data_IF_759280583568
#
_entry.id   IF_759280583568
#
_cell.length_a   1.000
_cell.length_b   1.000
_cell.length_c   1.000
_cell.angle_alpha   90.00
_cell.angle_beta   90.00
_cell.angle_gamma   90.00
#
_symmetry.space_group_name_H-M   'P 1'
#
loop_
_entity.id
_entity.type
_entity.pdbx_description
1 polymer ?
#
# COMPACT_ATOMS: atom_id res chain seq x y z
N UNK A 1 -12.02 43.41 -34.04
CA UNK A 1 -11.52 42.39 -32.39
C UNK A 1 -10.23 41.65 -32.83
N UNK A 2 -9.50 42.31 -31.51
CA UNK A 2 -7.91 41.82 -31.68
C UNK A 2 -8.21 40.37 -30.76
N UNK A 3 -7.52 39.49 -31.91
CA UNK A 3 -7.88 37.83 -30.95
C UNK A 3 -6.69 38.52 -30.36
N UNK A 4 -6.45 37.64 -28.25
CA UNK A 4 -5.63 38.03 -27.66
C UNK A 4 -5.45 36.32 -27.73
N UNK A 5 -4.11 36.00 -28.98
CA UNK A 5 -3.82 34.51 -29.02
C UNK A 5 -2.28 34.65 -27.48
N UNK A 6 -3.23 33.81 -26.89
CA UNK A 6 -2.35 33.24 -25.63
C UNK A 6 -0.70 32.82 -26.23
N UNK A 7 0.09 33.65 -25.94
CA UNK A 7 1.68 33.40 -26.64
C UNK A 7 1.99 31.98 -25.75
N UNK A 8 2.00 31.05 -26.60
CA UNK A 8 2.80 30.53 -25.51
C UNK A 8 3.92 30.06 -25.94
N UNK A 9 5.79 29.59 -25.19
CA UNK A 9 7.12 29.06 -25.09
C UNK A 9 6.91 27.64 -26.12
N UNK A 10 7.88 27.64 -27.06
CA UNK A 10 8.06 26.86 -27.77
C UNK A 10 7.85 25.59 -27.75
N UNK A 11 8.11 24.95 -26.64
CA UNK A 11 8.16 24.00 -25.98
C UNK A 11 6.80 23.44 -25.03
N UNK A 12 5.99 24.46 -24.66
CA UNK A 12 4.97 23.95 -24.51
C UNK A 12 3.72 24.27 -25.80
N UNK A 13 3.87 25.14 -27.11
CA UNK A 13 3.04 24.81 -28.09
C UNK A 13 2.67 23.79 -28.92
N UNK A 14 3.92 22.49 -28.65
CA UNK A 14 3.88 21.47 -29.31
C UNK A 14 2.60 20.45 -29.00
N UNK A 15 2.30 20.64 -27.61
CA UNK A 15 0.92 20.61 -27.36
C UNK A 15 -0.32 20.68 -26.98
N UNK A 16 -0.12 21.77 -28.34
CA UNK A 16 -1.63 22.70 -28.42
C UNK A 16 -2.27 22.00 -30.05
N UNK A 17 -2.70 20.66 -29.98
CA UNK A 17 -3.38 20.08 -30.52
C UNK A 17 -4.71 19.96 -30.56
N UNK A 18 -5.41 19.51 -32.06
CA UNK A 18 -6.66 19.51 -31.68
C UNK A 18 -7.28 18.87 -30.61
N UNK A 19 -8.30 18.97 -29.96
CA UNK A 19 -8.51 18.47 -28.86
C UNK A 19 -8.09 18.56 -27.49
N UNK A 20 -7.36 19.38 -27.30
CA UNK A 20 -6.19 19.68 -26.32
C UNK A 20 -6.59 21.31 -26.00
N UNK A 21 -6.70 21.66 -24.46
CA UNK A 21 -6.80 22.73 -23.93
C UNK A 21 -5.19 23.08 -23.06
N UNK A 22 -4.34 23.85 -23.13
CA UNK A 22 -3.64 24.27 -22.33
C UNK A 22 -3.88 25.80 -21.17
N UNK A 23 -4.06 25.60 -19.71
CA UNK A 23 -4.17 26.66 -18.95
C UNK A 23 -3.07 26.99 -18.04
N UNK A 24 -2.55 28.34 -18.36
CA UNK A 24 -1.66 28.61 -17.28
C UNK A 24 -1.96 28.75 -16.41
N UNK A 25 -1.50 28.62 -14.86
CA UNK A 25 -1.76 28.45 -13.42
C UNK A 25 -0.55 28.90 -12.70
N UNK A 26 -0.09 30.50 -12.22
CA UNK A 26 1.01 30.61 -11.29
C UNK A 26 2.35 30.00 -12.13
N UNK A 27 2.25 30.44 -13.39
CA UNK A 27 3.59 30.28 -14.00
C UNK A 27 3.85 28.92 -14.50
N UNK A 28 3.15 27.90 -14.30
CA UNK A 28 2.72 26.53 -14.70
C UNK A 28 1.84 26.35 -16.13
N UNK A 29 2.21 25.30 -17.01
CA UNK A 29 1.17 25.01 -18.17
C UNK A 29 1.07 23.66 -17.94
N UNK A 30 -0.44 23.59 -18.05
CA UNK A 30 -1.40 22.29 -17.87
C UNK A 30 -1.84 22.24 -18.88
N UNK A 31 -2.11 20.52 -19.05
CA UNK A 31 -2.33 20.54 -20.95
C UNK A 31 -3.84 19.45 -19.92
N UNK A 32 -5.38 19.72 -20.73
CA UNK A 32 -6.52 18.72 -20.59
C UNK A 32 -6.87 18.55 -21.71
N UNK A 33 -7.48 17.39 -21.81
CA UNK A 33 -8.46 17.01 -23.26
C UNK A 33 -9.75 17.48 -23.22
N UNK A 34 -9.71 18.07 -24.11
CA UNK A 34 -11.46 18.93 -24.62
C UNK A 34 -11.85 17.76 -25.14
N UNK A 35 -13.06 17.22 -24.66
CA UNK A 35 -14.73 16.87 -25.05
C UNK A 35 -16.04 17.78 -24.82
N UNK A 36 -17.11 17.40 -25.19
CA UNK A 36 -18.28 17.45 -25.05
C UNK A 36 -19.11 17.18 -24.97
N UNK A 37 -19.91 17.26 -23.75
CA UNK A 37 -20.55 16.15 -23.60
C UNK A 37 -22.34 17.06 -23.71
N UNK A 38 -23.39 16.40 -24.13
CA UNK A 38 -24.22 16.66 -24.35
C UNK A 38 -25.19 16.94 -22.58
N UNK A 39 -25.52 18.15 -22.46
CA UNK A 39 -26.33 17.82 -20.60
C UNK A 39 -27.74 18.30 -21.09
N UNK A 40 -28.32 17.21 -20.42
CA UNK A 40 -30.05 17.82 -20.38
C UNK A 40 -30.61 19.19 -19.96
N UNK A 41 -31.40 19.92 -20.62
CA UNK A 41 -31.52 21.20 -20.65
C UNK A 41 -30.47 22.36 -20.43
N UNK A 42 -29.54 22.20 -21.38
CA UNK A 42 -28.65 23.16 -22.09
C UNK A 42 -29.06 22.77 -23.75
N UNK A 43 -29.12 24.06 -24.63
CA UNK A 43 -29.45 23.98 -25.93
C UNK A 43 -27.94 23.80 -26.82
N UNK A 44 -26.88 23.77 -26.10
CA UNK A 44 -25.22 23.55 -26.31
C UNK A 44 -24.97 22.45 -25.68
N UNK A 45 -23.86 21.36 -26.42
CA UNK A 45 -22.83 20.44 -25.58
C UNK A 45 -22.14 21.29 -24.94
N UNK A 46 -21.80 21.14 -23.30
CA UNK A 46 -21.17 21.92 -22.77
C UNK A 46 -19.55 21.19 -22.91
N UNK A 47 -18.53 21.90 -22.91
CA UNK A 47 -17.14 21.54 -22.88
C UNK A 47 -16.46 20.58 -21.74
N UNK A 48 -16.11 20.00 -21.48
CA UNK A 48 -15.53 19.02 -20.51
C UNK A 48 -14.05 18.75 -20.74
N UNK A 49 -13.19 19.27 -19.87
CA UNK A 49 -12.25 19.28 -19.71
C UNK A 49 -11.28 18.59 -19.08
N UNK A 50 -10.83 16.78 -19.34
CA UNK A 50 -9.77 16.20 -18.58
C UNK A 50 -8.77 16.39 -18.53
N UNK A 51 -8.22 16.90 -17.28
CA UNK A 51 -6.63 16.91 -16.89
C UNK A 51 -5.85 15.75 -17.22
N UNK A 52 -4.82 15.83 -17.87
CA UNK A 52 -3.86 14.79 -18.49
C UNK A 52 -2.89 15.03 -17.66
N UNK A 53 -2.04 16.47 -17.49
CA UNK A 53 -0.89 16.62 -16.95
C UNK A 53 0.13 18.09 -16.49
N UNK A 54 1.14 17.88 -15.93
CA UNK A 54 1.89 19.62 -16.01
C UNK A 54 2.83 19.25 -17.45
N UNK A 55 2.67 20.57 -18.37
CA UNK A 55 3.93 20.36 -19.23
C UNK A 55 5.07 21.14 -18.95
N UNK A 56 6.33 20.06 -18.92
CA UNK A 56 7.73 20.81 -18.42
C UNK A 56 8.78 21.06 -19.68
N UNK A 57 9.85 21.23 -19.65
CA UNK A 57 10.79 20.95 -20.80
C UNK A 57 10.91 19.95 -21.08
N UNK A 58 11.10 18.90 -20.11
CA UNK A 58 11.15 17.02 -20.06
C UNK A 58 10.14 16.68 -20.59
N UNK A 59 8.88 17.36 -20.50
CA UNK A 59 7.67 16.60 -21.57
C UNK A 59 6.16 16.82 -20.53
N UNK A 60 5.62 15.90 -20.35
CA UNK A 60 3.91 15.85 -19.95
C UNK A 60 4.40 15.12 -18.53
N UNK A 61 4.38 15.76 -17.50
CA UNK A 61 5.05 14.92 -16.24
C UNK A 61 3.03 14.90 -15.36
N UNK A 62 2.72 13.34 -15.37
CA UNK A 62 1.35 13.15 -14.69
C UNK A 62 1.33 13.80 -13.53
N UNK A 63 0.08 14.37 -13.38
CA UNK A 63 -0.23 15.12 -11.56
C UNK A 63 -0.64 13.83 -10.59
N UNK A 64 -0.42 12.95 -11.11
CA UNK A 64 -1.16 11.30 -9.83
C UNK A 64 0.03 11.06 -9.29
N UNK A 65 1.72 11.31 -10.18
CA UNK A 65 2.74 11.40 -9.33
C UNK A 65 2.74 12.89 -8.29
N UNK A 66 2.08 13.41 -6.86
CA UNK A 66 2.65 13.96 -6.03
C UNK A 66 3.60 13.16 -5.74
N UNK A 67 4.86 13.17 -5.78
CA UNK A 67 5.81 13.37 -4.78
C UNK A 67 5.37 14.18 -3.96
N UNK A 68 5.11 12.92 -2.82
CA UNK A 68 4.60 13.57 -1.13
C UNK A 68 6.17 14.09 -1.15
N UNK A 69 7.17 14.42 -0.94
CA UNK A 69 8.30 14.71 -0.05
C UNK A 69 8.02 13.67 0.90
N UNK A 70 8.87 12.61 1.06
CA UNK A 70 8.90 11.95 1.96
C UNK A 70 9.03 12.52 3.21
N UNK A 71 8.00 12.46 4.22
CA UNK A 71 8.65 13.41 5.54
C UNK A 71 9.63 12.55 6.05
N UNK A 72 10.40 13.23 7.09
CA UNK A 72 11.48 12.49 7.73
C UNK A 72 11.02 11.38 8.79
N UNK A 73 9.53 11.46 8.50
CA UNK A 73 9.27 10.60 9.89
C UNK A 73 7.83 9.35 8.95
N UNK A 74 8.66 9.26 7.61
CA UNK A 74 8.28 8.30 7.25
C UNK A 74 8.86 6.92 8.32
N UNK A 75 7.60 5.63 8.63
CA UNK A 75 8.08 4.37 9.32
C UNK A 75 7.33 3.29 8.19
N UNK A 76 8.12 2.58 8.05
CA UNK A 76 7.45 1.17 7.14
C UNK A 76 7.89 0.12 7.70
N UNK A 77 6.79 -0.59 7.99
CA UNK A 77 6.71 -2.08 8.84
C UNK A 77 6.18 -3.16 8.04
N UNK A 78 7.01 -4.44 8.25
CA UNK A 78 5.84 -5.23 7.83
C UNK A 78 5.32 -5.76 8.62
N UNK A 79 4.27 -5.87 7.99
CA UNK A 79 2.14 -6.14 8.40
C UNK A 79 1.60 -7.29 8.01
N UNK A 80 2.26 -7.61 6.92
CA UNK A 80 1.20 -9.17 6.40
C UNK A 80 1.09 -10.42 7.29
N UNK A 81 2.52 -10.98 7.17
CA UNK A 81 2.43 -12.34 7.91
C UNK A 81 2.09 -11.91 9.09
N UNK A 82 2.81 -10.99 10.06
CA UNK A 82 2.75 -10.80 11.27
C UNK A 82 1.17 -10.99 11.76
N UNK A 83 0.43 -10.29 11.20
CA UNK A 83 -0.99 -9.71 11.17
C UNK A 83 -1.54 -11.31 10.76
N UNK A 84 -1.31 -11.66 9.50
CA UNK A 84 -1.82 -13.32 9.52
C UNK A 84 -1.90 -14.17 10.74
N UNK A 85 -0.41 -14.49 11.22
CA UNK A 85 -0.19 -15.48 11.70
C UNK A 85 -1.02 -14.99 13.23
N UNK A 86 -1.14 -13.51 13.74
CA UNK A 86 -1.85 -13.67 14.96
C UNK A 86 -3.59 -13.29 15.05
N UNK A 87 -4.43 -13.54 13.73
CA UNK A 87 -5.39 -14.00 13.32
C UNK A 87 -5.48 -15.37 13.30
N UNK A 88 -4.82 -15.92 12.95
CA UNK A 88 -5.05 -17.69 12.59
C UNK A 88 -4.22 -18.72 13.25
N UNK A 89 -3.99 -18.64 14.69
CA UNK A 89 -3.03 -19.18 15.53
C UNK A 89 -3.88 -20.84 15.86
N UNK A 90 -3.38 -21.67 15.41
CA UNK A 90 -3.83 -22.74 15.53
C UNK A 90 -4.75 -23.37 17.44
N UNK A 91 -5.76 -23.48 17.50
CA UNK A 91 -5.83 -24.34 18.82
C UNK A 91 -5.52 -24.97 19.88
N UNK A 92 -4.74 -25.80 18.92
CA UNK A 92 -4.33 -27.08 19.07
C UNK A 92 -2.50 -26.16 19.45
N UNK A 93 -1.83 -24.99 18.66
CA UNK A 93 -0.77 -24.28 19.24
C UNK A 93 -0.96 -23.92 20.68
N UNK A 94 -2.08 -23.42 20.79
CA UNK A 94 -1.92 -22.30 21.82
C UNK A 94 -2.27 -23.45 23.30
N UNK A 95 -2.48 -24.67 23.00
CA UNK A 95 -2.70 -25.61 24.12
C UNK A 95 -1.52 -26.25 24.27
N UNK A 96 -0.66 -26.42 23.39
CA UNK A 96 0.93 -26.75 23.61
C UNK A 96 1.69 -25.69 24.25
N UNK A 97 1.28 -24.82 24.28
CA UNK A 97 2.58 -23.56 24.91
C UNK A 97 1.84 -23.33 26.04
N UNK A 98 0.17 -23.06 26.06
CA UNK A 98 -0.26 -22.86 27.18
C UNK A 98 -0.60 -21.42 27.26
N UNK A 99 -0.87 -20.98 28.63
CA UNK A 99 -1.08 -19.71 29.07
C UNK A 99 -0.92 -18.52 28.77
N UNK A 100 0.38 -18.41 28.38
CA UNK A 100 1.25 -17.34 27.30
C UNK A 100 1.58 -17.58 26.03
N UNK A 101 0.52 -18.56 25.54
CA UNK A 101 0.66 -18.40 24.17
C UNK A 101 1.17 -17.45 23.61
N UNK A 102 -0.25 -16.08 23.51
CA UNK A 102 0.18 -14.95 22.99
C UNK A 102 1.92 -14.02 22.98
N UNK A 103 2.21 -14.23 24.21
CA UNK A 103 3.73 -13.62 24.58
C UNK A 103 4.66 -14.21 23.65
N UNK A 104 4.85 -15.93 23.82
CA UNK A 104 5.37 -16.87 23.01
C UNK A 104 5.39 -16.08 21.78
N UNK A 105 4.15 -15.92 21.23
CA UNK A 105 3.81 -16.08 19.65
C UNK A 105 4.36 -14.19 18.85
N UNK A 106 4.37 -13.44 19.98
CA UNK A 106 5.21 -11.80 20.15
C UNK A 106 6.54 -12.20 19.63
N UNK A 107 7.32 -13.07 20.64
CA UNK A 107 8.84 -13.19 20.89
C UNK A 107 8.95 -13.67 19.58
N UNK A 108 8.18 -14.76 18.91
CA UNK A 108 8.05 -15.56 17.71
C UNK A 108 8.93 -14.94 16.60
N UNK A 109 6.99 -14.46 16.34
CA UNK A 109 7.51 -13.11 15.53
C UNK A 109 8.76 -12.22 15.01
N UNK A 110 8.56 -11.39 16.40
CA UNK A 110 10.40 -9.88 16.77
C UNK A 110 11.23 -11.17 15.93
N UNK A 111 11.30 -12.43 16.38
CA UNK A 111 12.86 -12.90 16.38
C UNK A 111 12.71 -13.42 14.23
N UNK A 112 11.86 -13.96 14.14
CA UNK A 112 11.78 -14.79 12.77
C UNK A 112 11.23 -13.89 11.46
N UNK A 113 10.32 -12.64 12.18
CA UNK A 113 10.22 -11.23 11.35
C UNK A 113 10.55 -10.62 10.89
N UNK A 114 11.97 -10.04 10.12
CA UNK A 114 12.58 -8.94 10.94
C UNK A 114 11.51 -7.23 10.03
N UNK A 115 11.71 -6.40 10.83
CA UNK A 115 11.23 -5.05 11.48
C UNK A 115 9.03 -5.63 11.17
N UNK A 116 9.24 -5.85 12.67
CA UNK A 116 7.73 -6.15 12.50
C UNK A 116 7.07 -5.02 12.65
N UNK A 117 6.03 -4.97 12.33
CA UNK A 117 5.38 -3.96 13.41
C UNK A 117 4.45 -4.19 14.46
N UNK A 118 4.71 -4.95 15.20
CA UNK A 118 4.75 -6.03 16.43
C UNK A 118 5.79 -5.47 17.40
N UNK A 119 6.70 -5.29 16.99
CA UNK A 119 8.16 -4.75 17.64
C UNK A 119 7.97 -2.90 17.47
N UNK A 120 7.12 -2.54 16.94
CA UNK A 120 6.82 -0.82 16.81
C UNK A 120 5.41 -0.64 17.39
N UNK A 121 4.59 -1.30 17.36
CA UNK A 121 3.45 -1.03 18.14
C UNK A 121 3.29 -1.23 19.73
N UNK A 122 3.96 -2.85 19.95
CA UNK A 122 3.97 -3.28 21.30
C UNK A 122 5.09 -3.30 22.04
N UNK A 123 5.27 -3.38 23.00
CA UNK A 123 6.62 -3.85 24.26
C UNK A 123 7.19 -4.89 23.91
N UNK A 124 7.59 -5.69 23.60
CA UNK A 124 7.92 -7.01 23.82
C UNK A 124 8.76 -7.12 24.77
N UNK A 125 8.39 -7.69 25.57
CA UNK A 125 9.45 -8.28 26.61
C UNK A 125 10.91 -9.23 25.86
N UNK A 126 12.07 -8.23 26.51
CA UNK A 126 12.93 -8.96 26.58
C UNK A 126 13.55 -10.30 27.22
N UNK A 127 13.16 -11.68 26.74
CA UNK A 127 13.32 -13.08 27.47
C UNK A 127 15.05 -13.51 26.73
N UNK A 128 15.19 -14.21 27.54
CA UNK A 128 16.77 -14.82 27.67
C UNK A 128 16.61 -15.97 26.15
N UNK A 129 17.39 -15.68 25.60
CA UNK A 129 17.11 -16.70 24.49
C UNK A 129 17.73 -17.92 24.27
N UNK A 130 16.47 -19.32 24.63
CA UNK A 130 16.76 -19.96 24.39
C UNK A 130 16.25 -20.35 22.91
N UNK A 131 17.50 -19.88 21.85
CA UNK A 131 16.84 -20.24 20.41
C UNK A 131 16.76 -21.91 19.85
N UNK A 132 16.67 -23.13 21.10
CA UNK A 132 16.38 -24.31 20.49
C UNK A 132 14.66 -24.22 20.28
N UNK A 133 14.60 -23.73 21.79
CA UNK A 133 12.79 -23.98 21.64
C UNK A 133 12.38 -22.78 21.05
N UNK A 134 12.62 -21.62 20.93
CA UNK A 134 12.35 -20.84 19.51
C UNK A 134 12.05 -20.95 18.59
N UNK A 135 13.02 -22.18 18.07
CA UNK A 135 12.73 -22.84 16.40
C UNK A 135 11.71 -23.70 16.58
N UNK A 136 11.76 -24.68 17.71
CA UNK A 136 10.53 -25.73 17.74
C UNK A 136 9.16 -25.09 18.03
N UNK A 137 9.27 -24.58 18.78
CA UNK A 137 7.87 -23.33 18.40
C UNK A 137 7.29 -23.04 17.03
N UNK A 138 8.34 -22.31 16.57
CA UNK A 138 8.39 -21.72 15.13
C UNK A 138 7.99 -22.89 14.05
N UNK A 139 8.69 -23.85 13.74
CA UNK A 139 8.24 -24.79 12.99
C UNK A 139 6.88 -25.70 13.55
N UNK A 140 6.49 -25.83 14.40
CA UNK A 140 5.65 -26.56 15.02
C UNK A 140 4.15 -25.41 14.79
N UNK A 141 4.34 -24.59 14.77
CA UNK A 141 3.15 -23.27 14.57
C UNK A 141 2.73 -23.65 13.10
N UNK A 142 4.09 -23.48 11.84
CA UNK A 142 3.76 -23.67 10.89
C UNK A 142 3.29 -24.95 9.92
N UNK A 143 3.44 -26.14 10.91
CA UNK A 143 3.48 -27.62 10.67
C UNK A 143 1.76 -27.75 10.48
N UNK A 144 1.25 -27.06 11.45
CA UNK A 144 -0.25 -26.98 12.31
C UNK A 144 -1.22 -25.82 11.23
N UNK A 145 -0.53 -25.27 11.02
CA UNK A 145 -1.10 -23.94 9.74
C UNK A 145 -1.33 -24.90 8.56
N UNK A 146 -0.06 -25.72 8.16
CA UNK A 146 0.15 -25.73 6.58
C UNK A 146 -1.09 -27.16 7.10
N UNK A 147 -1.22 -28.22 8.07
CA UNK A 147 -2.42 -29.00 8.07
C UNK A 147 -3.99 -28.55 8.02
N UNK A 148 -3.98 -27.28 9.06
CA UNK A 148 -5.47 -26.88 8.95
C UNK A 148 -6.00 -25.90 7.76
N UNK A 149 -4.99 -25.03 7.19
CA UNK A 149 -5.48 -24.31 6.43
C UNK A 149 -4.53 -24.68 4.45
N UNK A 150 -3.66 -26.32 4.76
CA UNK A 150 -3.58 -26.07 3.36
C UNK A 150 -2.34 -25.22 2.42
N UNK A 151 -1.67 -23.99 3.59
CA UNK A 151 -1.14 -23.23 3.00
C UNK A 151 0.21 -23.24 3.53
N UNK A 152 1.40 -23.40 2.30
CA UNK A 152 3.13 -24.01 2.87
C UNK A 152 3.17 -22.94 3.37
N UNK A 153 4.75 -23.09 4.07
CA UNK A 153 5.26 -22.32 4.66
C UNK A 153 5.99 -20.84 3.66
N UNK A 154 6.22 -21.03 2.29
CA UNK A 154 6.52 -20.43 1.34
C UNK A 154 5.39 -19.75 0.97
N UNK A 155 4.28 -20.05 0.60
CA UNK A 155 3.22 -19.50 0.16
C UNK A 155 2.91 -18.37 1.72
N UNK A 156 3.22 -18.64 2.68
CA UNK A 156 2.82 -17.51 3.97
C UNK A 156 3.90 -16.52 3.84
N UNK A 157 5.17 -16.82 3.19
CA UNK A 157 6.60 -16.26 2.80
C UNK A 157 6.10 -14.99 2.25
N UNK A 158 5.48 -15.16 1.51
CA UNK A 158 5.10 -13.87 0.16
C UNK A 158 3.79 -12.98 0.90
N UNK A 159 3.86 -12.94 2.23
CA UNK A 159 2.66 -12.37 2.79
C UNK A 159 3.55 -11.20 3.81
N UNK A 160 5.18 -11.51 3.73
CA UNK A 160 5.95 -10.35 4.25
C UNK A 160 6.44 -9.11 3.52
N UNK A 161 6.16 -9.32 2.02
CA UNK A 161 5.89 -8.23 1.12
C UNK A 161 4.72 -7.22 1.62
N UNK A 162 3.67 -7.32 2.38
CA UNK A 162 2.55 -6.75 3.13
C UNK A 162 2.90 -5.60 3.82
N UNK A 163 3.30 -4.37 3.92
CA UNK A 163 3.78 -3.35 4.63
C UNK A 163 2.56 -2.24 5.48
N UNK A 164 2.96 -2.30 6.54
CA UNK A 164 2.15 -0.62 7.63
C UNK A 164 3.01 0.05 7.13
N UNK A 165 2.41 1.27 6.66
CA UNK A 165 3.19 2.70 6.40
C UNK A 165 2.83 3.40 7.13
N UNK A 166 3.54 3.88 8.30
CA UNK A 166 2.82 5.18 9.36
C UNK A 166 3.55 6.81 8.65
N UNK A 167 2.94 7.57 8.06
CA UNK A 167 3.35 8.89 8.12
C UNK A 167 2.66 10.09 8.49
N UNK A 168 2.96 10.55 9.44
CA UNK A 168 2.43 11.63 10.42
C UNK A 168 1.58 11.00 10.99
N UNK A 169 0.03 11.47 11.37
CA UNK A 169 -0.76 10.55 12.08
C UNK A 169 -1.54 9.81 11.13
N UNK A 170 -1.28 9.21 9.79
CA UNK A 170 -1.70 8.33 9.14
C UNK A 170 -1.45 7.14 8.54
N UNK A 171 -2.20 6.21 8.63
CA UNK A 171 -1.38 4.81 8.39
C UNK A 171 -1.77 4.22 7.07
N UNK A 172 -1.03 3.43 6.16
CA UNK A 172 -1.38 2.63 5.12
C UNK A 172 -1.26 1.59 4.97
N UNK A 173 -1.98 0.73 4.44
CA UNK A 173 -0.86 -0.65 3.95
C UNK A 173 -0.85 -0.76 2.53
N UNK A 174 0.40 -1.22 2.48
CA UNK A 174 1.20 -1.57 0.66
C UNK A 174 0.47 -2.18 -0.26
N UNK A 175 0.24 -1.94 -1.35
CA UNK A 175 -0.21 -2.61 -2.25
C UNK A 175 -0.28 -4.48 -2.24
N UNK A 176 -1.81 -5.16 -2.11
CA UNK A 176 -1.57 -6.56 -1.75
C UNK A 176 -1.94 -6.63 -3.42
N UNK A 177 -0.93 -7.71 -3.47
CA UNK A 177 -0.93 -8.46 -5.03
C UNK A 177 -1.95 -9.31 -5.04
N UNK A 178 -2.17 -10.14 -6.27
CA UNK A 178 -3.28 -11.14 -6.66
C UNK A 178 -2.87 -12.64 -6.33
N UNK A 179 -1.21 -13.03 -6.08
CA UNK A 179 -1.08 -13.94 -4.94
C UNK A 179 -1.33 -14.00 -3.99
N UNK A 180 -1.19 -12.99 -3.04
CA UNK A 180 -1.04 -12.85 -1.87
C UNK A 180 -2.47 -12.73 -1.54
N UNK A 181 -3.40 -11.88 -2.26
CA UNK A 181 -4.97 -12.00 -2.37
C UNK A 181 -5.40 -13.12 -1.84
N UNK A 182 -5.04 -13.97 -2.93
CA UNK A 182 -5.45 -15.72 -2.91
C UNK A 182 -5.04 -16.57 -1.41
N UNK A 183 -4.28 -16.07 -1.05
CA UNK A 183 -3.70 -16.73 0.13
C UNK A 183 -4.60 -16.82 1.10
N UNK A 184 -4.65 -15.07 1.48
CA UNK A 184 -5.45 -14.24 2.45
C UNK A 184 -7.30 -14.65 2.11
N UNK A 185 -7.70 -14.63 1.54
CA UNK A 185 -8.97 -15.44 0.93
C UNK A 185 -8.98 -17.10 1.43
N UNK A 186 -7.98 -17.82 1.17
CA UNK A 186 -8.08 -19.18 1.83
C UNK A 186 -7.92 -19.32 2.69
N UNK A 187 -7.02 -18.23 3.96
CA UNK A 187 -7.28 -18.32 5.18
C UNK A 187 -8.38 -17.42 5.39
N UNK A 188 -9.22 -16.72 5.18
CA UNK A 188 -10.77 -16.37 5.47
C UNK A 188 -9.67 -14.60 6.59
N UNK A 189 -8.63 -14.00 5.95
CA UNK A 189 -8.41 -12.71 6.24
C UNK A 189 -8.58 -11.50 5.46
N UNK A 190 -9.18 -10.28 6.22
CA UNK A 190 -8.93 -9.30 5.46
C UNK A 190 -8.10 -8.33 6.23
N UNK A 191 -6.96 -8.33 5.36
CA UNK A 191 -5.88 -7.04 5.79
C UNK A 191 -6.16 -5.30 5.33
N UNK A 192 -6.65 -4.96 4.75
CA UNK A 192 -7.90 -3.88 4.67
C UNK A 192 -8.01 -3.45 5.73
N UNK A 193 -8.73 -3.85 6.55
CA UNK A 193 -9.18 -3.10 7.66
C UNK A 193 -8.36 -3.35 8.89
N UNK A 194 -7.47 -2.39 8.88
CA UNK A 194 -6.24 -0.95 9.83
C UNK A 194 -7.24 -0.88 10.86
N UNK A 195 -7.50 -1.70 11.79
CA UNK A 195 -8.07 -1.20 13.36
C UNK A 195 -7.07 -0.58 14.06
#
# INVERSE_FOLDING_TARGET
MFSNEKVYPEWVRQYKVKGTVIKKVNGSYYLYKRTSKRVEGKKYPQAVDRYIGVITKEGIVNAKAKIIPLSSDCVVKEYGLSRTLLSIVPEGWKKNVGENWKEVLYILIDRHIENSYLAYEFSIPEKEDNRNTTFAYWNSLFRRLNQEYGVSFDEFSSLKNIYKVYIDSKTFISRIDEGQRKILEKLRIDLSKVY
#
